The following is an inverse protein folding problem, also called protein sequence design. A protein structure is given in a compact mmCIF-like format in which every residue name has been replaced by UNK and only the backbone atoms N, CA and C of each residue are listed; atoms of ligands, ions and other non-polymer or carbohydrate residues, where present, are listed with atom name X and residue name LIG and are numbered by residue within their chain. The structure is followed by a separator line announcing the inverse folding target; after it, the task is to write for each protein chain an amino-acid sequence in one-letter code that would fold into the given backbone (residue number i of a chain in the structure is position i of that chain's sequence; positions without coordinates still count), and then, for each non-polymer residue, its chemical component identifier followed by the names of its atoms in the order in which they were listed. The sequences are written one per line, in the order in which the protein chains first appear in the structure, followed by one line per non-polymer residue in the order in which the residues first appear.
data_IF_632758148121
#
_entry.id   IF_632758148121
#
_cell.length_a   1.000
_cell.length_b   1.000
_cell.length_c   1.000
_cell.angle_alpha   90.00
_cell.angle_beta   90.00
_cell.angle_gamma   90.00
#
_symmetry.space_group_name_H-M   'P 1'
#
loop_
_entity.id
_entity.type
_entity.pdbx_description
1 polymer ?
#
# COMPACT_ATOMS: atom_id res chain seq x y z
N UNK A 1 -19.86 -33.66 -4.07
CA UNK A 1 -19.77 -33.07 -5.70
C UNK A 1 -19.30 -31.74 -5.58
N UNK A 2 -17.91 -31.31 -5.75
CA UNK A 2 -17.27 -30.25 -6.46
C UNK A 2 -18.33 -29.09 -6.52
N UNK A 3 -19.17 -28.45 -6.33
CA UNK A 3 -20.14 -27.26 -6.90
C UNK A 3 -19.75 -26.92 -8.10
N UNK A 4 -19.87 -26.95 -9.45
CA UNK A 4 -19.08 -25.85 -10.32
C UNK A 4 -20.03 -24.84 -10.46
N UNK A 5 -19.61 -23.93 -9.23
CA UNK A 5 -20.77 -22.44 -9.70
C UNK A 5 -20.11 -21.44 -11.09
N UNK A 6 -21.09 -20.76 -11.18
CA UNK A 6 -20.44 -19.34 -12.07
C UNK A 6 -20.39 -18.31 -11.17
N UNK A 7 -18.79 -17.85 -11.30
CA UNK A 7 -18.52 -16.83 -10.43
C UNK A 7 -18.05 -15.50 -11.39
N UNK A 8 -18.68 -14.34 -10.73
CA UNK A 8 -18.29 -13.15 -11.31
C UNK A 8 -17.19 -12.33 -10.21
N UNK A 9 -16.52 -11.79 -10.82
CA UNK A 9 -15.24 -11.19 -10.38
C UNK A 9 -14.79 -9.89 -10.81
N UNK A 10 -15.40 -8.89 -9.33
CA UNK A 10 -15.28 -7.40 -10.52
C UNK A 10 -14.09 -6.49 -9.93
N UNK A 11 -13.14 -6.18 -10.85
CA UNK A 11 -12.32 -5.83 -10.72
C UNK A 11 -10.97 -6.71 -11.32
N UNK A 12 -10.05 -6.61 -12.00
CA UNK A 12 -8.73 -7.23 -12.21
C UNK A 12 -7.50 -6.81 -11.89
N UNK A 13 -8.01 -6.14 -10.19
CA UNK A 13 -6.27 -6.10 -9.51
C UNK A 13 -6.00 -7.46 -8.81
N UNK A 14 -4.90 -7.33 -8.15
CA UNK A 14 -4.14 -8.57 -7.37
C UNK A 14 -5.22 -9.06 -6.69
N UNK A 15 -6.21 -8.30 -6.09
CA UNK A 15 -7.16 -9.43 -5.17
C UNK A 15 -8.39 -10.00 -6.13
N UNK A 16 -8.39 -9.60 -7.62
CA UNK A 16 -9.92 -9.79 -8.58
C UNK A 16 -9.04 -11.04 -8.89
N UNK A 17 -7.94 -10.81 -9.12
CA UNK A 17 -7.20 -12.34 -10.07
C UNK A 17 -6.68 -13.34 -9.32
N UNK A 18 -6.20 -13.20 -7.83
CA UNK A 18 -5.71 -13.78 -7.16
C UNK A 18 -6.74 -14.77 -6.87
N UNK A 19 -7.86 -14.31 -6.55
CA UNK A 19 -9.26 -15.06 -6.17
C UNK A 19 -9.64 -16.13 -7.21
N UNK A 20 -9.48 -15.24 -8.80
CA UNK A 20 -9.90 -15.96 -10.18
C UNK A 20 -8.92 -17.02 -10.13
N UNK A 21 -7.89 -17.06 -9.72
CA UNK A 21 -6.37 -18.09 -10.47
C UNK A 21 -6.87 -19.28 -9.29
N UNK A 22 -7.30 -18.90 -8.05
CA UNK A 22 -8.03 -20.23 -7.04
C UNK A 22 -8.75 -20.88 -7.09
N UNK A 23 -10.14 -20.28 -7.60
CA UNK A 23 -11.23 -20.79 -8.48
C UNK A 23 -11.38 -21.34 -9.43
N UNK A 24 -10.53 -21.11 -10.27
CA UNK A 24 -10.77 -21.43 -11.96
C UNK A 24 -10.90 -22.74 -11.97
N UNK A 25 -9.85 -23.27 -11.80
CA UNK A 25 -9.97 -25.44 -12.08
C UNK A 25 -11.25 -25.53 -11.35
N UNK A 26 -12.09 -24.93 -10.40
CA UNK A 26 -13.32 -25.92 -9.76
C UNK A 26 -14.24 -25.57 -10.44
N UNK A 27 -14.63 -24.19 -11.08
CA UNK A 27 -15.87 -23.03 -11.30
C UNK A 27 -15.47 -22.33 -12.55
N UNK A 28 -16.68 -22.00 -13.06
CA UNK A 28 -16.41 -21.30 -14.36
C UNK A 28 -16.39 -19.72 -13.63
N UNK A 29 -15.46 -18.97 -13.94
CA UNK A 29 -15.26 -17.67 -13.19
C UNK A 29 -14.83 -16.89 -14.54
N UNK A 30 -15.36 -16.04 -14.43
CA UNK A 30 -15.37 -14.12 -15.24
C UNK A 30 -15.12 -13.37 -14.59
N UNK A 31 -14.47 -12.82 -15.23
CA UNK A 31 -13.70 -11.46 -14.55
C UNK A 31 -14.46 -10.11 -15.07
N UNK A 32 -14.33 -9.04 -15.00
CA UNK A 32 -14.99 -7.93 -15.07
C UNK A 32 -13.92 -6.51 -14.80
N UNK A 33 -13.10 -6.06 -15.75
CA UNK A 33 -12.32 -5.07 -15.66
C UNK A 33 -12.93 -3.69 -16.48
N UNK A 34 -13.05 -2.71 -15.77
CA UNK A 34 -13.14 -1.39 -16.66
C UNK A 34 -11.74 -0.61 -17.83
N UNK A 35 -11.06 -1.05 -17.38
CA UNK A 35 -9.87 -0.21 -18.07
C UNK A 35 -9.58 -1.58 -19.32
N UNK A 36 -8.69 -0.87 -19.57
CA UNK A 36 -8.08 -2.05 -21.32
C UNK A 36 -6.90 -3.14 -20.71
N UNK A 37 -6.67 -3.05 -19.30
CA UNK A 37 -5.76 -4.27 -19.17
C UNK A 37 -6.29 -4.27 -17.13
N UNK A 38 -5.38 -5.65 -17.07
CA UNK A 38 -5.53 -5.92 -15.20
C UNK A 38 -4.27 -5.10 -14.45
N UNK A 39 -4.60 -5.11 -13.67
CA UNK A 39 -3.36 -4.90 -12.68
C UNK A 39 -3.64 -3.75 -11.24
N UNK A 40 -4.44 -2.58 -11.40
CA UNK A 40 -5.17 -2.10 -10.59
C UNK A 40 -4.32 -1.28 -10.26
N UNK A 41 -4.07 -1.05 -8.57
CA UNK A 41 -2.98 -0.02 -8.67
C UNK A 41 -1.36 -0.75 -8.50
N UNK A 42 -0.98 -2.07 -9.18
CA UNK A 42 0.02 -2.03 -9.27
C UNK A 42 0.87 -1.90 -10.86
N UNK A 43 0.12 -1.07 -11.48
CA UNK A 43 0.17 -0.96 -12.88
C UNK A 43 1.34 -0.04 -13.19
N UNK A 44 2.07 -0.64 -14.16
CA UNK A 44 3.09 -0.01 -14.73
C UNK A 44 3.09 0.40 -16.11
N UNK A 45 3.84 1.71 -16.24
CA UNK A 45 4.05 2.32 -17.70
C UNK A 45 5.65 2.30 -18.36
N UNK A 46 5.19 2.59 -19.79
CA UNK A 46 7.21 2.72 -19.51
C UNK A 46 7.34 4.39 -20.38
N UNK A 47 7.85 5.40 -19.78
CA UNK A 47 8.60 6.81 -20.44
C UNK A 47 9.54 7.27 -20.48
N UNK A 48 9.68 7.33 -21.71
CA UNK A 48 11.83 7.45 -21.85
C UNK A 48 12.37 6.57 -21.67
N UNK A 49 12.23 4.83 -21.52
CA UNK A 49 12.45 4.03 -21.02
C UNK A 49 12.78 3.80 -20.13
N UNK A 50 12.42 4.68 -18.89
CA UNK A 50 12.20 3.95 -17.57
C UNK A 50 10.44 3.78 -16.88
N UNK A 51 10.48 2.36 -15.95
CA UNK A 51 9.54 2.16 -16.00
C UNK A 51 8.72 3.39 -14.66
N UNK A 52 7.66 3.26 -14.98
CA UNK A 52 6.45 4.46 -14.02
C UNK A 52 5.84 3.50 -13.09
N UNK A 53 6.07 3.53 -12.09
CA UNK A 53 4.57 3.09 -11.21
C UNK A 53 3.51 3.51 -10.98
N UNK A 54 2.49 3.39 -11.47
CA UNK A 54 1.44 4.38 -11.46
C UNK A 54 0.99 4.68 -9.98
N UNK A 55 1.04 3.94 -8.83
CA UNK A 55 0.31 4.00 -8.10
C UNK A 55 1.89 3.41 -7.53
N UNK A 56 2.73 4.51 -6.31
CA UNK A 56 3.83 4.04 -5.64
C UNK A 56 4.82 2.76 -6.12
N UNK A 57 5.34 2.46 -5.35
CA UNK A 57 6.44 1.26 -5.67
C UNK A 57 6.11 -0.28 -4.99
N UNK A 58 5.61 -0.83 -5.65
CA UNK A 58 5.09 -2.16 -5.36
C UNK A 58 5.96 -3.12 -5.37
N UNK A 59 6.43 -4.10 -4.08
CA UNK A 59 7.16 -5.20 -4.12
C UNK A 59 6.86 -6.30 -3.30
N UNK A 60 7.11 -7.51 -3.55
CA UNK A 60 6.81 -8.59 -2.76
C UNK A 60 7.26 -8.76 -1.77
N UNK A 61 6.63 -9.52 -0.52
CA UNK A 61 7.55 -9.48 0.60
C UNK A 61 6.15 -10.19 1.65
N UNK A 62 6.41 -11.52 2.26
CA UNK A 62 5.08 -11.70 2.87
C UNK A 62 5.87 -12.68 4.59
N UNK A 63 5.04 -12.72 5.26
CA UNK A 63 5.65 -13.94 6.75
C UNK A 63 4.54 -15.17 6.38
N UNK A 64 3.24 -14.98 5.85
CA UNK A 64 2.46 -16.32 5.52
C UNK A 64 3.32 -17.34 3.98
N UNK A 65 3.42 -17.99 5.17
CA UNK A 65 4.01 -19.06 4.43
C UNK A 65 3.02 -19.86 3.12
N UNK A 66 1.76 -19.95 3.24
CA UNK A 66 0.59 -20.06 2.51
C UNK A 66 0.69 -19.26 1.35
N UNK A 67 0.68 -17.82 1.48
CA UNK A 67 1.00 -17.19 -0.21
C UNK A 67 2.32 -17.19 -0.20
N UNK A 68 3.32 -17.68 0.61
CA UNK A 68 4.75 -17.89 -0.29
C UNK A 68 4.58 -18.73 -0.96
N UNK A 69 3.97 -19.82 -0.45
CA UNK A 69 3.78 -21.34 -1.47
C UNK A 69 3.18 -21.35 -2.43
N UNK A 70 1.97 -20.57 -2.47
CA UNK A 70 0.94 -20.65 -3.67
C UNK A 70 1.60 -19.37 -4.65
N UNK A 71 2.53 -18.11 -4.67
CA UNK A 71 3.00 -17.51 -5.33
C UNK A 71 4.16 -18.27 -5.79
N UNK A 72 5.13 -18.50 -5.28
CA UNK A 72 6.41 -19.32 -6.09
C UNK A 72 5.54 -20.62 -6.75
N UNK A 73 4.67 -21.49 -6.69
CA UNK A 73 3.64 -22.61 -7.68
C UNK A 73 3.78 -21.94 -8.93
N UNK A 74 3.31 -20.42 -9.03
CA UNK A 74 2.69 -19.85 -10.25
C UNK A 74 4.54 -18.69 -10.89
N UNK A 75 4.86 -18.18 -10.22
CA UNK A 75 6.54 -17.64 -10.61
C UNK A 75 7.67 -18.48 -10.80
N UNK A 76 8.56 -18.12 -11.53
CA UNK A 76 10.05 -18.67 -11.31
C UNK A 76 10.88 -17.71 -10.04
N UNK A 77 10.93 -18.30 -9.33
CA UNK A 77 11.82 -17.23 -8.14
C UNK A 77 13.32 -17.01 -8.42
N UNK A 78 13.92 -17.90 -9.45
CA UNK A 78 15.74 -17.75 -9.40
C UNK A 78 15.50 -16.85 -11.16
N UNK A 79 14.55 -16.96 -12.16
CA UNK A 79 14.57 -16.67 -13.29
C UNK A 79 13.93 -15.41 -13.41
N UNK A 80 12.80 -15.10 -12.65
CA UNK A 80 12.15 -13.90 -13.19
C UNK A 80 12.31 -12.72 -11.73
N UNK A 81 12.77 -13.23 -11.01
CA UNK A 81 12.64 -12.32 -9.49
C UNK A 81 14.38 -11.76 -8.94
N UNK A 82 14.37 -10.69 -8.31
CA UNK A 82 15.20 -10.56 -7.94
C UNK A 82 14.84 -10.47 -6.50
N UNK A 83 16.32 -10.82 -5.12
CA UNK A 83 15.81 -10.45 -3.87
C UNK A 83 17.04 -9.19 -3.59
N UNK A 84 16.22 -8.54 -3.76
CA UNK A 84 17.07 -7.17 -3.23
C UNK A 84 16.55 -6.87 -1.70
N UNK A 85 17.94 -6.58 -0.74
CA UNK A 85 17.98 -6.10 0.34
C UNK A 85 17.10 -4.02 0.19
N UNK A 86 16.64 -4.14 1.60
CA UNK A 86 15.64 -2.85 2.15
C UNK A 86 17.51 -1.93 2.10
N UNK A 87 17.33 -0.61 1.86
CA UNK A 87 18.53 0.41 1.71
C UNK A 87 17.40 1.69 2.03
N UNK A 88 16.66 1.68 3.08
CA UNK A 88 15.73 3.07 3.65
C UNK A 88 16.92 4.34 4.05
N UNK A 89 16.33 5.15 3.73
CA UNK A 89 16.90 6.53 4.50
C UNK A 89 15.83 7.75 5.43
N UNK A 90 16.51 8.26 6.21
CA UNK A 90 15.62 9.54 6.04
C UNK A 90 16.36 10.91 5.47
N UNK A 91 16.02 11.27 4.92
CA UNK A 91 16.57 12.87 4.63
C UNK A 91 16.05 14.37 5.29
N UNK A 92 17.09 14.26 5.89
CA UNK A 92 15.99 15.65 7.25
C UNK A 92 16.58 16.73 6.37
N UNK A 93 15.54 17.88 7.43
CA UNK A 93 15.51 19.20 6.71
C UNK A 93 16.68 19.90 6.94
N UNK A 94 17.99 19.65 7.62
CA UNK A 94 19.27 20.12 7.72
C UNK A 94 20.12 19.28 6.51
N UNK A 95 19.58 18.78 5.87
CA UNK A 95 20.38 18.30 4.70
C UNK A 95 21.50 16.49 4.82
N UNK A 96 21.38 16.26 6.22
CA UNK A 96 21.80 15.03 6.32
C UNK A 96 20.58 14.28 6.38
N UNK A 97 21.39 12.57 5.80
CA UNK A 97 20.64 11.72 5.78
C UNK A 97 21.00 10.70 6.62
N UNK A 98 20.21 10.32 7.43
CA UNK A 98 19.64 8.75 8.35
C UNK A 98 19.68 7.99 8.34
N UNK A 99 19.95 6.85 8.78
CA UNK A 99 19.23 5.30 8.26
C UNK A 99 17.76 4.90 9.08
N UNK A 100 17.33 3.98 8.44
CA UNK A 100 15.77 3.67 8.75
C UNK A 100 15.95 2.62 9.23
N UNK A 101 15.31 2.17 10.12
CA UNK A 101 14.36 3.57 11.21
C UNK A 101 15.01 4.19 11.61
N UNK A 102 14.46 5.23 12.12
CA UNK A 102 15.49 6.58 12.37
C UNK A 102 15.82 6.49 13.89
N UNK A 103 15.05 5.96 14.61
CA UNK A 103 15.24 5.49 16.29
C UNK A 103 16.40 4.66 16.35
N UNK A 104 17.05 4.00 15.37
CA UNK A 104 17.87 2.95 15.46
C UNK A 104 19.31 3.75 15.10
N UNK A 105 19.17 4.78 14.70
CA UNK A 105 20.25 5.37 13.97
C UNK A 105 20.37 6.85 14.67
N UNK A 106 20.54 6.76 15.81
CA UNK A 106 20.78 8.20 16.43
C UNK A 106 21.60 8.25 16.69
N UNK A 107 23.04 7.91 16.18
CA UNK A 107 24.49 8.10 16.17
C UNK A 107 24.67 8.78 14.97
N UNK A 108 23.79 9.03 14.35
CA UNK A 108 23.78 9.69 12.96
C UNK A 108 23.54 10.96 12.99
N UNK A 109 22.84 10.92 14.18
CA UNK A 109 22.26 12.83 14.16
C UNK A 109 23.48 13.83 15.02
N UNK A 110 23.11 15.28 14.71
CA UNK A 110 23.91 16.15 15.26
C UNK A 110 24.17 16.25 16.66
N UNK A 111 25.24 16.42 17.04
CA UNK A 111 25.76 16.73 18.78
C UNK A 111 24.25 17.15 19.28
N UNK A 112 23.43 17.99 19.01
CA UNK A 112 22.78 18.72 19.74
C UNK A 112 21.13 17.98 19.51
N UNK A 113 21.03 17.56 18.74
CA UNK A 113 19.75 16.41 18.26
C UNK A 113 19.80 15.01 19.02
N UNK A 114 20.75 14.77 19.63
CA UNK A 114 21.73 13.74 19.67
C UNK A 114 21.52 13.66 21.48
N UNK A 115 21.65 14.92 21.90
CA UNK A 115 21.98 15.18 23.33
C UNK A 115 20.39 15.38 24.03
N UNK A 116 19.44 15.60 23.05
CA UNK A 116 18.38 15.98 23.41
C UNK A 116 17.70 14.58 23.42
N UNK A 117 17.90 14.07 21.87
CA UNK A 117 16.85 12.62 21.89
C UNK A 117 17.74 11.31 23.19
N UNK A 118 19.01 11.18 23.39
CA UNK A 118 19.41 11.26 24.78
C UNK A 118 18.51 11.40 26.20
N UNK A 119 18.40 12.57 26.57
CA UNK A 119 17.28 13.45 27.04
C UNK A 119 15.90 12.59 27.36
N UNK A 120 15.39 12.35 26.29
CA UNK A 120 14.02 11.95 25.82
C UNK A 120 13.99 10.09 26.51
N UNK A 121 15.20 9.24 26.06
CA UNK A 121 15.37 8.00 26.42
C UNK A 121 15.34 8.13 27.91
N UNK A 122 15.91 8.68 28.71
CA UNK A 122 16.35 9.33 30.01
C UNK A 122 15.20 9.64 30.45
N UNK A 123 14.16 9.90 29.98
CA UNK A 123 13.11 10.48 30.61
C UNK A 123 11.67 9.48 30.56
N UNK A 124 11.99 8.65 29.15
CA UNK A 124 11.23 7.47 28.80
C UNK A 124 11.35 6.45 30.04
N UNK A 125 12.53 6.29 30.39
CA UNK A 125 13.06 5.57 31.35
C UNK A 125 12.63 5.27 32.62
N UNK A 126 12.41 6.93 32.82
CA UNK A 126 11.91 6.81 34.75
C UNK A 126 10.43 7.21 34.60
N UNK A 127 9.73 7.28 33.67
CA UNK A 127 8.02 7.69 33.96
C UNK A 127 7.72 5.85 33.40
N UNK A 128 6.03 6.46 33.99
CA UNK A 128 5.99 5.25 33.25
C UNK A 128 4.61 5.88 32.25
N UNK A 129 4.68 5.01 31.22
CA UNK A 129 3.58 5.63 30.08
C UNK A 129 2.32 5.43 30.70
N UNK A 130 1.77 6.60 30.07
CA UNK A 130 -0.43 6.55 30.22
C UNK A 130 -0.21 6.17 28.83
N UNK A 131 -1.13 5.24 29.00
CA UNK A 131 -1.96 4.84 27.62
C UNK A 131 -2.31 6.12 26.33
N UNK A 132 -1.49 6.42 25.38
CA UNK A 132 -1.84 7.24 24.25
C UNK A 132 -3.72 6.76 23.85
N UNK A 133 -3.70 8.47 23.46
CA UNK A 133 -5.64 8.60 23.36
C UNK A 133 -5.94 8.81 21.57
N UNK A 134 -4.08 9.10 20.85
CA UNK A 134 -4.38 9.74 19.46
C UNK A 134 -2.79 9.46 19.35
N UNK A 135 -2.88 9.75 17.93
CA UNK A 135 -1.66 9.59 17.08
C UNK A 135 -0.13 10.11 17.67
N UNK A 136 -0.39 11.16 17.95
CA UNK A 136 0.78 11.78 18.68
C UNK A 136 1.20 11.70 19.81
N UNK A 137 0.16 11.68 20.98
CA UNK A 137 0.55 10.90 22.21
C UNK A 137 1.60 9.44 21.94
N UNK A 138 1.02 8.51 21.06
CA UNK A 138 1.81 7.63 20.86
C UNK A 138 3.05 7.73 19.98
N UNK A 139 3.33 8.53 19.65
CA UNK A 139 4.69 8.87 18.69
C UNK A 139 5.70 9.45 19.73
N UNK A 140 5.25 10.90 20.56
CA UNK A 140 5.66 11.04 21.80
C UNK A 140 6.20 9.63 22.86
N UNK A 141 5.26 9.28 23.32
CA UNK A 141 5.02 8.05 24.45
C UNK A 141 6.45 6.97 24.14
N UNK A 142 6.45 6.72 22.41
CA UNK A 142 7.21 5.65 21.90
C UNK A 142 8.48 6.00 21.53
N UNK A 143 8.57 7.22 20.85
CA UNK A 143 9.71 7.60 20.40
C UNK A 143 10.19 9.15 21.01
N UNK A 144 9.89 9.91 21.84
CA UNK A 144 10.26 10.56 22.58
C UNK A 144 9.77 11.68 21.12
N UNK A 145 10.35 13.40 22.22
CA UNK A 145 9.89 14.57 21.86
C UNK A 145 10.48 15.13 20.70
N UNK A 146 11.94 14.81 20.96
CA UNK A 146 12.81 15.06 19.72
C UNK A 146 12.69 14.41 18.31
N UNK A 147 12.56 12.99 18.32
CA UNK A 147 12.38 12.58 17.17
C UNK A 147 10.72 12.55 16.36
N UNK A 148 9.63 13.05 17.58
CA UNK A 148 8.30 13.20 17.09
C UNK A 148 8.67 14.87 16.28
N UNK A 149 9.26 15.56 16.90
CA UNK A 149 9.44 17.06 16.23
C UNK A 149 9.92 17.14 14.72
N UNK A 150 11.00 16.66 15.36
CA UNK A 150 12.35 16.37 13.85
C UNK A 150 11.73 15.40 12.85
N UNK A 151 10.80 14.42 13.06
CA UNK A 151 10.76 13.49 12.29
C UNK A 151 9.35 12.95 11.83
N UNK A 152 8.90 12.39 13.10
CA UNK A 152 7.31 12.39 12.79
C UNK A 152 6.34 12.69 12.64
N UNK A 153 6.24 13.69 13.37
CA UNK A 153 5.30 14.97 12.91
C UNK A 153 5.09 15.76 11.65
N UNK A 154 6.32 16.33 11.58
CA UNK A 154 6.41 16.64 9.92
C UNK A 154 6.16 15.95 8.68
N UNK A 155 6.74 14.39 8.85
CA UNK A 155 6.55 13.49 8.19
C UNK A 155 5.13 12.97 7.90
N UNK A 156 4.66 12.53 8.87
CA UNK A 156 3.21 12.00 9.36
C UNK A 156 1.92 13.41 8.63
N UNK A 157 2.17 14.44 8.72
CA UNK A 157 1.27 15.24 8.44
C UNK A 157 1.06 15.87 7.48
N UNK A 158 2.06 15.36 6.39
CA UNK A 158 2.02 15.79 5.06
C UNK A 158 1.18 14.01 4.35
N UNK A 159 1.06 12.82 5.49
CA UNK A 159 0.18 11.85 5.20
C UNK A 159 -0.93 12.04 5.30
N UNK A 160 -1.08 12.80 6.54
CA UNK A 160 -2.96 12.90 7.08
C UNK A 160 -3.25 13.73 6.70
N UNK A 161 -2.51 14.63 5.95
CA UNK A 161 -3.49 16.00 5.93
C UNK A 161 -4.31 16.91 6.97
N UNK A 162 -3.74 16.49 8.20
CA UNK A 162 -4.81 16.97 9.80
C UNK A 162 -3.44 16.74 10.45
N UNK A 163 -3.78 17.23 11.62
CA UNK A 163 -3.13 17.44 12.77
C UNK A 163 -2.87 15.58 13.66
N UNK A 164 -2.07 15.10 14.06
CA UNK A 164 -2.27 13.87 14.21
C UNK A 164 -2.70 13.44 16.00
N UNK A 165 -3.22 14.92 16.46
CA UNK A 165 -4.06 14.72 17.34
C UNK A 165 -5.98 13.89 17.01
N UNK A 166 -5.83 14.23 16.08
CA UNK A 166 -7.28 13.53 14.95
C UNK A 166 -6.71 12.23 13.89
N UNK A 167 -5.43 12.07 14.24
CA UNK A 167 -5.47 10.68 13.35
C UNK A 167 -5.80 9.39 14.27
N UNK A 168 -6.38 8.63 14.72
CA UNK A 168 -7.04 7.30 15.81
C UNK A 168 -5.70 6.37 15.33
N UNK A 169 -5.92 5.61 16.81
CA UNK A 169 -4.78 4.67 16.73
C UNK A 169 -5.41 3.39 15.94
N UNK A 170 -6.48 2.99 15.95
CA UNK A 170 -7.05 1.93 15.03
C UNK A 170 -6.27 1.64 14.03
N UNK A 171 -5.44 2.45 13.21
CA UNK A 171 -4.57 2.22 11.97
C UNK A 171 -3.33 1.32 12.45
N UNK A 172 -2.77 1.51 13.60
CA UNK A 172 -1.34 1.21 13.57
C UNK A 172 -0.96 -0.25 13.91
N UNK A 173 -2.56 -0.77 14.13
CA UNK A 173 -1.68 -2.10 14.31
C UNK A 173 -1.17 -2.72 13.41
N UNK A 174 0.38 -3.12 13.61
CA UNK A 174 0.86 -4.38 12.84
C UNK A 174 1.49 -3.14 12.12
N UNK A 175 1.80 -1.70 11.54
CA UNK A 175 2.15 -1.03 10.60
C UNK A 175 3.47 -0.24 10.38
N UNK A 176 3.42 0.25 11.92
CA UNK A 176 4.88 0.36 12.61
C UNK A 176 5.87 -0.38 12.90
N UNK A 177 6.84 -0.30 13.08
CA UNK A 177 8.17 -1.01 14.07
C UNK A 177 7.44 -0.51 15.37
N UNK A 178 7.53 -1.71 16.20
CA UNK A 178 7.68 -1.42 17.98
C UNK A 178 8.49 -1.36 18.75
N UNK A 179 9.74 -1.11 18.77
CA UNK A 179 11.08 -1.16 18.92
C UNK A 179 10.60 -1.18 20.77
N UNK A 180 11.55 -2.13 21.37
CA UNK A 180 11.55 -1.60 23.16
C UNK A 180 12.77 -0.14 23.66
N UNK A 181 12.80 0.39 24.56
CA UNK A 181 13.50 1.32 24.65
C UNK A 181 14.98 0.57 24.52
N UNK A 182 15.23 -0.40 25.20
CA UNK A 182 16.12 -1.70 25.12
C UNK A 182 16.55 -1.96 24.07
N UNK A 183 15.95 -2.27 22.89
CA UNK A 183 15.88 -2.45 21.79
C UNK A 183 16.39 -1.29 20.82
N UNK A 184 15.94 0.03 21.21
CA UNK A 184 16.49 1.51 20.68
C UNK A 184 17.86 1.78 21.17
N UNK A 185 18.26 1.70 22.33
CA UNK A 185 19.56 1.64 22.75
C UNK A 185 20.55 0.61 22.14
N UNK A 186 20.06 -0.63 22.31
CA UNK A 186 21.14 -1.43 21.85
C UNK A 186 21.62 -1.78 20.72
N UNK A 187 20.65 -0.91 19.51
CA UNK A 187 20.44 -1.08 18.23
C UNK A 187 21.52 0.37 18.07
N UNK A 188 21.56 1.49 18.92
CA UNK A 188 21.92 2.59 18.74
C UNK A 188 23.71 2.17 18.77
N UNK A 189 23.77 1.37 19.92
CA UNK A 189 25.32 1.09 20.50
C UNK A 189 26.12 0.08 19.56
N UNK A 190 25.28 -0.73 18.77
CA UNK A 190 26.03 -1.83 18.08
C UNK A 190 25.80 -1.10 16.46
N UNK A 191 25.52 -0.30 16.33
CA UNK A 191 25.20 0.26 15.06
C UNK A 191 24.34 -1.05 13.98
N UNK A 192 23.46 -1.32 14.42
CA UNK A 192 22.34 -1.77 13.55
C UNK A 192 21.83 -2.04 12.30
N UNK A 193 21.92 -2.15 11.42
CA UNK A 193 21.47 -2.18 10.28
C UNK A 193 20.13 -2.22 9.49
N UNK A 194 19.50 -1.48 8.65
CA UNK A 194 18.13 -2.18 8.35
C UNK A 194 18.38 -3.61 7.57
N UNK A 195 19.08 -3.83 7.24
CA UNK A 195 19.29 -5.45 6.54
C UNK A 195 19.48 -6.61 7.61
N UNK A 196 19.40 -6.14 9.27
CA UNK A 196 19.45 -6.77 10.13
C UNK A 196 17.82 -7.30 10.84
N UNK A 197 17.07 -6.46 10.09
CA UNK A 197 15.91 -6.57 10.77
C UNK A 197 14.76 -6.83 10.09
N UNK A 198 13.63 -7.87 10.49
CA UNK A 198 12.84 -8.69 9.97
C UNK A 198 11.87 -7.23 8.60
N UNK A 199 12.06 -8.11 7.11
CA UNK A 199 11.78 -7.34 6.45
C UNK A 199 12.57 -6.42 5.62
N UNK A 200 14.07 -6.79 5.77
CA UNK A 200 14.94 -6.35 5.29
C UNK A 200 15.23 -6.30 4.17
N UNK A 201 14.17 -7.40 3.33
CA UNK A 201 14.76 -7.28 1.84
C UNK A 201 13.07 -7.66 1.36
N UNK A 202 12.91 -7.37 0.00
CA UNK A 202 11.94 -7.73 -0.79
C UNK A 202 12.06 -8.42 -2.07
N UNK A 203 11.32 -9.38 -2.91
CA UNK A 203 11.31 -9.71 -4.54
C UNK A 203 10.57 -8.91 -5.20
N UNK A 204 11.24 -8.72 -6.52
CA UNK A 204 10.49 -7.62 -7.45
C UNK A 204 11.40 -8.61 -9.11
N UNK A 205 10.19 -8.29 -9.66
CA UNK A 205 10.38 -8.73 -10.94
C UNK A 205 11.85 -8.42 -11.75
N UNK A 206 12.61 -8.86 -12.34
CA UNK A 206 13.58 -8.60 -13.48
C UNK A 206 13.12 -7.61 -14.32
N UNK A 207 12.13 -7.97 -15.03
CA UNK A 207 11.27 -7.42 -15.78
C UNK A 207 9.74 -6.78 -15.81
N UNK A 208 9.37 -5.45 -16.21
CA UNK A 208 8.33 -5.27 -16.29
C UNK A 208 7.68 -4.68 -14.65
N UNK A 209 8.49 -4.53 -14.20
CA UNK A 209 7.90 -4.16 -12.84
C UNK A 209 6.80 -4.98 -12.32
N UNK A 210 6.29 -4.22 -11.24
CA UNK A 210 4.79 -4.91 -10.64
C UNK A 210 3.75 -5.55 -11.62
N UNK A 211 3.72 -4.73 -12.84
CA UNK A 211 3.14 -5.37 -13.69
C UNK A 211 2.87 -6.43 -14.06
N UNK A 212 4.31 -6.91 -14.27
CA UNK A 212 4.90 -8.53 -14.72
C UNK A 212 3.70 -9.15 -13.58
N UNK A 213 3.87 -9.14 -12.49
CA UNK A 213 2.92 -9.83 -11.56
C UNK A 213 1.68 -10.18 -12.15
N UNK A 214 1.05 -9.27 -12.52
CA UNK A 214 -0.52 -8.83 -12.72
C UNK A 214 -0.62 -9.51 -14.15
N UNK A 215 0.34 -9.21 -15.35
CA UNK A 215 0.19 -10.12 -16.74
C UNK A 215 0.13 -11.23 -16.02
N UNK A 216 0.95 -12.00 -15.40
CA UNK A 216 1.09 -13.64 -15.21
C UNK A 216 -0.30 -13.55 -14.25
N UNK A 217 -0.88 -13.13 -13.19
CA UNK A 217 -2.33 -13.69 -12.87
C UNK A 217 -3.52 -13.74 -13.31
N UNK A 218 -3.11 -13.04 -14.66
CA UNK A 218 -4.37 -13.04 -15.78
C UNK A 218 -4.91 -13.84 -16.57
N UNK A 219 -2.99 -14.46 -16.84
CA UNK A 219 -3.20 -15.62 -17.85
C UNK A 219 -4.64 -16.67 -17.87
N UNK A 220 -4.72 -17.43 -18.63
CA UNK A 220 -5.89 -18.37 -18.69
C UNK A 220 -6.90 -18.10 -17.66
N UNK A 221 -7.57 -16.42 -17.84
CA UNK A 221 -8.35 -16.11 -17.03
C UNK A 221 -9.39 -15.40 -18.04
N UNK A 222 -10.81 -16.43 -17.90
CA UNK A 222 -11.87 -15.12 -18.99
C UNK A 222 -11.92 -13.76 -18.09
N UNK A 223 -10.73 -12.61 -18.80
CA UNK A 223 -11.51 -11.28 -18.38
C UNK A 223 -11.97 -10.53 -19.11
N UNK A 224 -12.99 -9.93 -19.04
CA UNK A 224 -13.66 -9.00 -19.99
C UNK A 224 -13.27 -7.14 -19.80
N UNK A 225 -12.39 -7.05 -20.18
CA UNK A 225 -11.70 -5.81 -20.32
C UNK A 225 -12.45 -4.72 -21.28
N UNK A 226 -12.58 -3.44 -20.53
CA UNK A 226 -13.38 -2.42 -21.26
C UNK A 226 -14.80 -2.43 -20.65
N UNK A 227 -15.07 -3.36 -19.68
CA UNK A 227 -16.38 -3.25 -18.82
C UNK A 227 -16.64 -2.96 -17.70
N UNK A 228 -17.28 -1.50 -17.48
CA UNK A 228 -17.48 -1.00 -16.49
C UNK A 228 -18.85 -1.37 -15.83
N UNK A 229 -19.13 -2.64 -15.08
CA UNK A 229 -20.10 -3.09 -14.00
C UNK A 229 -20.27 -1.76 -13.42
N UNK A 230 -21.86 -1.30 -13.89
CA UNK A 230 -22.95 -0.11 -12.45
C UNK A 230 -23.89 -1.01 -12.02
N UNK A 231 -24.14 -2.22 -12.34
CA UNK A 231 -25.46 -3.01 -11.78
C UNK A 231 -24.91 -4.29 -11.39
N UNK A 232 -25.35 -5.00 -10.30
CA UNK A 232 -25.25 -6.25 -9.59
C UNK A 232 -26.74 -6.43 -9.46
N UNK A 233 -27.32 -7.16 -9.85
CA UNK A 233 -29.00 -7.51 -9.83
C UNK A 233 -29.20 -8.94 -8.79
N UNK A 234 -29.46 -8.97 -7.48
CA UNK A 234 -29.87 -9.89 -7.18
C UNK A 234 -31.14 -10.65 -7.69
N UNK A 235 -31.17 -11.82 -7.97
CA UNK A 235 -32.41 -12.51 -8.38
C UNK A 235 -32.54 -13.82 -7.52
N UNK A 236 -33.92 -14.15 -7.66
CA UNK A 236 -33.93 -15.79 -6.77
C UNK A 236 -33.03 -16.31 -6.68
N UNK A 237 -32.78 -17.17 -7.57
CA UNK A 237 -31.48 -18.32 -8.04
C UNK A 237 -29.70 -17.30 -8.58
N UNK A 238 -29.19 -16.65 -7.18
CA UNK A 238 -27.93 -16.30 -7.95
C UNK A 238 -28.12 -14.74 -8.17
N UNK A 239 -27.21 -14.24 -9.13
CA UNK A 239 -27.20 -12.46 -9.50
C UNK A 239 -26.94 -12.40 -11.36
N UNK A 240 -27.33 -11.50 -11.71
CA UNK A 240 -27.10 -10.74 -12.82
C UNK A 240 -26.06 -9.82 -12.48
N UNK A 241 -25.15 -9.85 -13.43
CA UNK A 241 -23.93 -8.88 -13.61
C UNK A 241 -23.97 -8.48 -14.79
N UNK A 242 -23.87 -7.18 -15.53
CA UNK A 242 -24.54 -6.92 -17.02
C UNK A 242 -25.13 -7.39 -17.54
N UNK A 243 -25.29 -8.58 -18.45
CA UNK A 243 -25.86 -9.88 -19.16
C UNK A 243 -26.02 -10.98 -18.90
N UNK A 244 -25.26 -11.41 -17.93
CA UNK A 244 -24.90 -12.82 -17.86
C UNK A 244 -25.33 -13.02 -16.32
N UNK A 245 -25.96 -14.08 -16.10
CA UNK A 245 -26.49 -14.98 -14.83
C UNK A 245 -25.12 -15.36 -13.96
N UNK A 246 -24.74 -15.59 -12.84
CA UNK A 246 -23.90 -16.30 -11.79
C UNK A 246 -24.74 -16.51 -10.96
N UNK A 247 -23.78 -17.42 -10.01
CA UNK A 247 -24.49 -17.85 -8.97
C UNK A 247 -23.76 -17.54 -7.44
N UNK A 248 -22.27 -17.07 -7.83
CA UNK A 248 -21.31 -15.88 -6.67
C UNK A 248 -21.29 -15.04 -7.27
N UNK A 249 -20.76 -13.50 -6.70
CA UNK A 249 -20.37 -12.30 -7.36
C UNK A 249 -19.29 -12.22 -5.81
N UNK A 250 -17.92 -11.86 -6.40
CA UNK A 250 -16.94 -11.41 -6.00
C UNK A 250 -16.80 -9.53 -6.05
N UNK A 251 -16.72 -9.11 -5.55
CA UNK A 251 -16.67 -7.80 -5.63
C UNK A 251 -15.13 -7.10 -5.12
N UNK A 252 -14.54 -6.84 -5.94
CA UNK A 252 -12.94 -6.23 -5.74
C UNK A 252 -12.48 -5.12 -5.88
N UNK A 253 -13.92 -3.83 -6.16
CA UNK A 253 -14.26 -2.48 -6.79
C UNK A 253 -14.06 -1.73 -5.43
N UNK A 254 -14.86 -0.64 -5.31
CA UNK A 254 -14.83 0.26 -4.19
C UNK A 254 -15.93 0.66 -3.20
N UNK A 255 -16.19 -0.07 -2.04
CA UNK A 255 -16.99 -0.25 -1.08
C UNK A 255 -18.17 0.80 -1.36
N UNK A 256 -18.04 2.03 -1.87
CA UNK A 256 -18.15 3.28 -1.84
C UNK A 256 -19.49 3.33 -2.85
N UNK A 257 -19.19 2.38 -3.77
CA UNK A 257 -19.96 2.29 -5.27
C UNK A 257 -20.84 1.64 -4.68
N UNK A 258 -20.74 0.07 -3.55
CA UNK A 258 -21.69 -1.10 -3.55
C UNK A 258 -22.85 -0.73 -3.40
N UNK A 259 -23.52 -0.03 -2.33
CA UNK A 259 -25.06 0.93 -2.32
C UNK A 259 -25.29 1.52 -3.76
N UNK A 260 -24.63 2.14 -4.40
CA UNK A 260 -25.55 2.13 -6.09
C UNK A 260 -25.44 1.30 -6.95
N UNK A 261 -24.71 0.20 -6.77
CA UNK A 261 -24.63 -0.69 -7.90
C UNK A 261 -25.31 -1.82 -7.56
N UNK A 262 -25.35 -2.81 -6.35
CA UNK A 262 -26.18 -3.70 -6.10
C UNK A 262 -27.82 -3.00 -5.69
N UNK A 263 -28.76 -4.20 -6.65
CA UNK A 263 -30.04 -4.04 -6.29
C UNK A 263 -30.54 -5.33 -6.23
N UNK A 264 -31.64 -5.67 -5.32
CA UNK A 264 -31.99 -6.80 -4.88
C UNK A 264 -32.13 -7.22 -3.02
N UNK A 265 -30.28 -6.22 -2.76
CA UNK A 265 -30.49 -6.43 -1.37
C UNK A 265 -30.95 -4.87 -0.69
N UNK A 266 -31.13 -5.02 0.37
CA UNK A 266 -31.47 -3.85 0.91
C UNK A 266 -29.98 -2.89 1.47
N UNK A 267 -29.36 -2.08 1.30
CA UNK A 267 -28.32 -1.81 1.71
C UNK A 267 -28.34 -0.01 2.12
N UNK A 268 -29.88 0.03 1.82
CA UNK A 268 -29.68 1.56 2.56
C UNK A 268 -29.57 2.12 3.55
N UNK A 269 -29.50 1.54 5.07
CA UNK A 269 -29.16 1.82 6.06
C UNK A 269 -27.27 1.59 6.07
N UNK A 270 -26.71 1.54 4.97
CA UNK A 270 -25.19 1.61 5.29
C UNK A 270 -24.83 2.57 4.67
N UNK A 271 -26.00 3.15 3.85
CA UNK A 271 -25.48 4.46 2.35
C UNK A 271 -24.62 5.60 2.73
N UNK A 272 -24.92 6.19 4.12
CA UNK A 272 -24.48 7.52 4.63
C UNK A 272 -23.42 7.37 5.32
N UNK A 273 -23.26 6.22 5.63
CA UNK A 273 -21.80 5.67 6.40
C UNK A 273 -20.90 5.11 5.45
N UNK A 274 -20.97 4.58 4.55
CA UNK A 274 -20.24 4.17 3.43
C UNK A 274 -19.83 5.80 2.67
N UNK A 275 -20.87 6.19 2.33
CA UNK A 275 -20.61 7.81 1.66
C UNK A 275 -19.42 8.21 2.69
N UNK A 276 -19.20 8.52 3.88
CA UNK A 276 -18.93 9.04 4.85
C UNK A 276 -17.24 8.46 5.20
N UNK A 277 -17.05 7.25 4.37
CA UNK A 277 -15.59 6.44 4.61
C UNK A 277 -14.86 7.57 3.61
N UNK A 278 -13.86 7.97 4.80
CA UNK A 278 -12.45 8.70 4.13
C UNK A 278 -11.34 7.98 3.69
N UNK A 279 -10.22 8.37 2.41
CA UNK A 279 -9.77 8.02 2.11
C UNK A 279 -8.70 9.24 1.55
N UNK A 280 -7.26 8.58 1.38
CA UNK A 280 -6.43 9.92 0.55
C UNK A 280 -5.98 9.22 -0.81
N UNK A 281 -5.77 9.96 -1.72
CA UNK A 281 -5.23 9.88 -3.15
C UNK A 281 -3.96 10.01 -3.08
N UNK A 282 -2.82 9.54 -3.89
CA UNK A 282 -1.78 9.82 -4.22
C UNK A 282 -1.16 10.10 -5.77
N UNK A 283 -0.55 11.27 -5.64
CA UNK A 283 -0.04 11.59 -6.57
C UNK A 283 1.22 11.29 -6.79
N UNK A 284 1.77 10.59 -7.72
CA UNK A 284 3.06 9.59 -8.50
C UNK A 284 3.74 10.46 -9.54
N UNK A 285 4.71 10.69 -8.91
CA UNK A 285 5.54 11.52 -9.59
C UNK A 285 7.08 10.53 -10.39
N UNK A 286 7.14 10.29 -11.57
CA UNK A 286 8.08 9.91 -12.60
C UNK A 286 9.44 10.55 -12.29
N UNK A 287 10.32 10.63 -11.99
CA UNK A 287 11.84 11.55 -12.26
C UNK A 287 12.64 10.83 -12.58
N UNK A 288 13.56 11.71 -13.58
CA UNK A 288 15.28 10.99 -13.32
C UNK A 288 15.69 12.02 -12.29
N UNK A 289 16.82 11.06 -11.55
CA UNK A 289 17.17 11.90 -10.38
C UNK A 289 18.96 11.32 -10.14
N UNK A 290 19.80 12.07 -9.65
CA UNK A 290 21.06 11.78 -9.04
C UNK A 290 20.87 10.29 -8.72
N UNK A 291 22.53 9.50 -8.98
CA UNK A 291 22.72 8.14 -8.60
C UNK A 291 22.58 8.13 -7.28
N UNK A 292 21.99 7.14 -6.16
CA UNK A 292 21.96 6.69 -5.09
C UNK A 292 21.77 5.45 -4.95
N UNK A 293 22.43 4.57 -3.47
CA UNK A 293 22.14 3.23 -3.43
C UNK A 293 20.86 3.07 -2.90
N UNK A 294 20.03 3.98 -2.66
CA UNK A 294 18.93 3.80 -1.51
C UNK A 294 17.41 2.96 -2.49
N UNK A 295 16.64 2.85 -1.69
CA UNK A 295 15.53 1.76 -1.91
C UNK A 295 14.28 2.51 -1.84
N UNK A 296 14.25 3.42 -0.73
CA UNK A 296 13.41 4.62 -0.34
C UNK A 296 14.36 5.78 0.51
N UNK A 297 13.49 6.92 0.40
CA UNK A 297 14.11 7.77 1.05
C UNK A 297 12.60 8.90 1.60
N UNK A 298 12.81 8.67 2.99
CA UNK A 298 11.66 9.74 3.46
C UNK A 298 11.83 10.86 3.97
N UNK A 299 11.17 11.74 3.32
CA UNK A 299 11.23 13.13 3.49
C UNK A 299 10.37 14.28 4.37
N UNK A 300 11.03 14.15 5.92
CA UNK A 300 10.30 14.93 7.12
C UNK A 300 9.90 16.94 6.34
N UNK A 301 11.18 17.20 5.93
CA UNK A 301 11.22 18.45 5.29
C UNK A 301 10.07 18.97 5.11
N UNK A 302 9.25 20.21 5.74
CA UNK A 302 8.58 21.45 5.98
C UNK A 302 8.51 22.16 4.28
N UNK A 303 10.25 21.96 3.58
CA UNK A 303 10.33 22.53 2.14
C UNK A 303 9.62 22.34 1.48
N UNK A 304 9.17 21.26 1.26
CA UNK A 304 7.93 20.62 -0.11
C UNK A 304 7.07 19.65 0.46
N UNK A 305 6.34 19.92 -0.19
CA UNK A 305 5.00 18.81 0.61
C UNK A 305 4.95 17.30 0.32
N UNK A 306 6.07 16.54 -0.84
CA UNK A 306 6.59 15.57 -1.16
C UNK A 306 6.75 14.91 0.25
N UNK A 307 6.62 13.41 0.19
CA UNK A 307 6.74 13.02 1.86
C UNK A 307 7.85 11.79 1.83
N UNK A 308 7.91 10.83 0.17
CA UNK A 308 8.85 10.32 -0.20
C UNK A 308 9.48 9.96 -1.23
N UNK A 309 10.44 9.62 -1.38
CA UNK A 309 11.09 9.06 -3.09
C UNK A 309 11.49 7.62 -2.63
N UNK A 310 10.98 6.54 -4.21
CA UNK A 310 11.33 5.31 -3.95
C UNK A 310 11.90 5.13 -5.27
N UNK A 311 12.72 4.96 -4.80
CA UNK A 311 14.49 4.70 -5.86
C UNK A 311 13.61 3.49 -6.36
N UNK A 312 12.53 3.27 -7.10
CA UNK A 312 12.68 2.44 -8.43
C UNK A 312 13.56 1.75 -9.27
N UNK A 313 14.23 2.74 -9.85
CA UNK A 313 15.59 2.37 -10.25
C UNK A 313 16.04 1.46 -10.43
N UNK A 314 16.30 1.21 -8.61
CA UNK A 314 17.24 0.42 -8.01
C UNK A 314 16.45 -0.97 -7.91
N UNK A 315 15.57 -1.03 -7.80
CA UNK A 315 14.91 -2.04 -7.64
C UNK A 315 14.81 -3.33 -8.73
N UNK A 316 15.76 -2.96 -10.07
CA UNK A 316 15.88 -3.88 -10.90
C UNK A 316 16.25 -3.19 -12.37
N UNK A 317 17.33 -3.58 -12.91
CA UNK A 317 18.42 -2.86 -14.09
C UNK A 317 16.80 -2.43 -15.29
N UNK A 318 16.22 -3.30 -15.22
CA UNK A 318 15.43 -2.87 -16.26
C UNK A 318 14.58 -1.50 -16.29
N UNK A 319 14.18 -1.47 -15.00
CA UNK A 319 13.19 -0.40 -14.65
C UNK A 319 14.10 0.85 -14.65
N UNK A 320 15.10 1.02 -15.22
CA UNK A 320 15.58 2.53 -15.67
C UNK A 320 16.73 2.49 -17.01
N UNK A 321 16.42 3.53 -18.22
CA UNK A 321 17.51 3.54 -19.01
C UNK A 321 18.89 3.55 -18.54
N UNK A 322 19.83 2.99 -19.90
CA UNK A 322 21.13 3.07 -18.93
C UNK A 322 21.89 4.35 -18.43
N UNK A 323 22.86 3.99 -17.48
CA UNK A 323 23.32 5.23 -17.00
C UNK A 323 22.46 6.30 -16.26
N UNK A 324 21.11 6.37 -15.95
CA UNK A 324 20.24 7.34 -15.62
C UNK A 324 19.45 6.68 -14.83
N UNK A 325 19.40 7.16 -13.36
CA UNK A 325 18.60 6.65 -11.79
C UNK A 325 17.32 7.24 -12.24
N UNK A 326 16.20 6.66 -12.14
CA UNK A 326 14.68 6.73 -11.84
C UNK A 326 14.37 6.35 -10.99
N UNK A 327 13.44 7.52 -10.26
CA UNK A 327 12.92 7.71 -9.18
C UNK A 327 10.80 7.97 -8.89
N UNK A 328 10.50 7.35 -8.05
CA UNK A 328 9.15 7.81 -7.76
C UNK A 328 8.99 8.76 -6.78
N UNK A 329 8.36 10.07 -6.84
CA UNK A 329 8.05 10.33 -5.38
C UNK A 329 6.20 10.98 -5.37
N UNK A 330 6.11 11.01 -4.61
CA UNK A 330 4.82 10.58 -3.90
C UNK A 330 4.62 11.99 -3.48
N UNK A 331 3.50 12.48 -3.18
CA UNK A 331 2.77 13.52 -2.80
C UNK A 331 1.33 13.10 -1.93
N UNK A 332 0.56 13.11 -1.25
CA UNK A 332 -0.83 12.95 -1.01
C UNK A 332 -1.57 13.99 -1.13
N UNK A 333 -2.97 13.25 -1.69
CA UNK A 333 -4.26 13.43 -2.63
C UNK A 333 -3.42 14.22 -4.12
N UNK A 334 -4.14 14.60 -4.60
CA UNK A 334 -4.06 15.85 -6.24
C UNK A 334 -3.49 17.01 -5.99
N UNK A 335 -2.15 17.26 -6.88
CA UNK A 335 -1.32 18.09 -7.17
C UNK A 335 -1.05 18.56 -8.08
N UNK A 336 -1.24 19.89 -8.72
CA UNK A 336 -0.99 20.44 -9.86
C UNK A 336 -0.14 20.34 -10.47
N UNK A 337 0.44 19.97 -11.71
CA UNK A 337 1.67 19.93 -12.29
C UNK A 337 2.86 21.14 -11.94
N UNK A 338 2.05 22.32 -12.37
CA UNK A 338 3.06 23.41 -11.71
C UNK A 338 3.35 23.19 -10.07
N UNK A 339 2.58 23.12 -9.36
CA UNK A 339 2.75 22.47 -7.72
C UNK A 339 4.02 21.84 -7.70
N UNK A 340 3.70 20.43 -8.82
CA UNK A 340 4.63 19.43 -8.85
C UNK A 340 6.49 20.16 -8.81
N UNK A 341 6.36 20.93 -10.01
CA UNK A 341 7.51 21.23 -10.56
C UNK A 341 7.88 22.24 -9.78
N UNK A 342 7.48 22.98 -8.79
CA UNK A 342 7.56 23.71 -7.82
C UNK A 342 8.47 23.13 -6.69
N UNK A 343 7.32 21.98 -5.90
CA UNK A 343 8.05 20.92 -5.26
C UNK A 343 9.01 20.62 -5.42
N UNK A 344 10.11 19.82 -7.03
CA UNK A 344 10.76 19.07 -7.38
C UNK A 344 12.01 20.19 -7.38
N UNK A 345 12.23 21.34 -7.15
CA UNK A 345 13.27 22.67 -7.01
C UNK A 345 13.33 22.45 -5.26
N UNK A 346 13.11 21.95 -4.51
CA UNK A 346 13.15 21.87 -2.84
C UNK A 346 13.44 20.78 -2.72
N UNK A 347 13.08 19.59 -3.63
CA UNK A 347 13.44 18.13 -3.02
C UNK A 347 15.03 17.63 -3.17
N UNK A 348 15.96 17.08 -3.06
CA UNK A 348 17.22 16.58 -2.41
C UNK A 348 17.45 15.43 -3.60
N UNK A 349 18.40 14.95 -4.58
CA UNK A 349 18.83 14.27 -5.34
C UNK A 349 18.20 15.01 -6.95
N UNK A 350 18.62 16.25 -6.89
CA UNK A 350 18.11 17.12 -8.36
C UNK A 350 16.73 16.55 -9.25
N UNK A 351 15.83 15.98 -8.90
CA UNK A 351 14.91 15.15 -9.54
C UNK A 351 14.58 16.39 -10.83
N UNK A 352 14.55 15.50 -11.85
CA UNK A 352 13.76 16.10 -13.47
C UNK A 352 12.68 14.96 -13.68
N UNK A 353 11.59 16.21 -13.79
CA UNK A 353 10.02 15.34 -14.07
C UNK A 353 10.16 14.87 -15.07
N UNK A 354 9.67 13.92 -15.59
CA UNK A 354 9.44 13.11 -16.85
C UNK A 354 7.69 12.69 -16.80
N UNK A 355 6.83 12.14 -15.77
CA UNK A 355 5.67 11.85 -15.70
C UNK A 355 5.08 12.24 -14.54
N UNK A 356 3.58 12.46 -14.28
CA UNK A 356 2.65 11.95 -13.21
C UNK A 356 1.33 11.30 -13.25
N UNK A 357 0.95 10.55 -12.53
CA UNK A 357 -0.49 10.19 -12.04
C UNK A 357 -1.19 10.03 -11.02
N UNK A 358 -2.41 10.66 -10.77
CA UNK A 358 -3.11 10.55 -9.79
C UNK A 358 -4.02 9.28 -9.70
N UNK A 359 -3.95 8.79 -8.33
CA UNK A 359 -4.92 7.79 -7.95
C UNK A 359 -5.83 8.31 -7.10
N UNK A 360 -7.03 8.56 -6.93
CA UNK A 360 -7.86 9.11 -6.17
C UNK A 360 -8.09 8.12 -4.77
N UNK A 361 -7.58 7.28 -4.73
CA UNK A 361 -8.41 5.93 -3.77
C UNK A 361 -7.34 5.23 -3.43
N UNK A 362 -6.00 5.24 -2.55
CA UNK A 362 -4.76 4.96 -2.40
C UNK A 362 -5.08 4.22 -0.80
N UNK A 363 -5.24 5.08 0.10
CA UNK A 363 -5.02 4.77 1.42
C UNK A 363 -6.48 5.22 1.92
N UNK A 364 -7.18 4.13 2.61
CA UNK A 364 -8.19 3.90 3.01
C UNK A 364 -7.99 4.60 4.60
N UNK A 365 -9.02 5.30 5.21
CA UNK A 365 -8.63 5.76 6.55
C UNK A 365 -9.43 4.96 6.95
N UNK A 366 -9.30 4.63 8.48
CA UNK A 366 -9.75 3.86 9.53
C UNK A 366 -10.39 4.75 10.50
N UNK A 367 -11.62 4.80 11.16
CA UNK A 367 -11.77 5.17 11.91
C UNK A 367 -12.35 4.19 13.03
N UNK A 368 -12.68 4.56 14.28
CA UNK A 368 -12.61 3.04 15.57
C UNK A 368 -13.63 2.18 14.82
N UNK A 369 -14.61 2.50 14.84
CA UNK A 369 -15.56 1.65 13.89
C UNK A 369 -15.55 1.28 13.13
N UNK A 370 -14.21 1.44 12.11
CA UNK A 370 -14.83 1.12 10.43
C UNK A 370 -14.60 -0.57 10.68
N UNK A 371 -14.12 -1.16 11.37
CA UNK A 371 -14.55 -2.62 11.10
C UNK A 371 -15.26 -3.43 11.37
N UNK A 372 -15.98 -3.03 12.51
CA UNK A 372 -17.33 -3.06 12.70
C UNK A 372 -18.30 -3.14 11.49
N UNK A 373 -18.10 -2.18 11.19
CA UNK A 373 -19.05 -1.46 10.19
C UNK A 373 -18.91 -2.16 9.03
N UNK A 374 -17.21 -2.43 8.66
CA UNK A 374 -17.23 -3.27 6.99
C UNK A 374 -17.66 -4.61 7.33
N UNK A 375 -17.15 -5.47 8.74
CA UNK A 375 -18.20 -6.94 9.18
C UNK A 375 -19.77 -6.70 8.93
N UNK A 376 -20.07 -5.78 9.19
CA UNK A 376 -21.77 -6.01 9.09
C UNK A 376 -22.14 -6.04 7.93
N UNK A 377 -21.43 -5.09 7.08
CA UNK A 377 -21.70 -4.83 5.30
C UNK A 377 -21.82 -6.32 4.76
N UNK A 378 -20.24 -7.14 4.87
CA UNK A 378 -20.17 -8.23 4.30
C UNK A 378 -21.28 -9.41 5.13
N UNK A 379 -21.29 -9.28 5.83
CA UNK A 379 -22.07 -10.33 6.61
C UNK A 379 -23.69 -10.10 6.05
N UNK A 380 -23.70 -9.31 6.00
CA UNK A 380 -25.23 -8.81 4.97
C UNK A 380 -25.19 -9.38 3.57
N UNK A 381 -23.91 -8.91 2.83
CA UNK A 381 -24.39 -9.54 1.47
C UNK A 381 -23.21 -10.85 1.32
N UNK A 382 -22.34 -11.34 2.31
CA UNK A 382 -22.09 -12.71 1.75
C UNK A 382 -23.33 -13.63 2.31
N UNK A 383 -24.58 -13.46 3.13
CA UNK A 383 -25.76 -14.41 3.43
C UNK A 383 -26.52 -14.50 1.96
N UNK A 384 -25.55 -13.76 1.02
CA UNK A 384 -26.38 -13.28 -0.10
C UNK A 384 -26.09 -14.03 -1.40
N UNK A 385 -24.75 -14.20 -1.42
CA UNK A 385 -23.26 -14.83 -2.26
C UNK A 385 -22.84 -13.90 -2.86
N UNK A 386 -22.78 -12.59 -2.30
CA UNK A 386 -22.06 -11.23 -2.42
C UNK A 386 -21.11 -11.43 -1.64
N UNK A 387 -19.61 -11.58 -2.24
CA UNK A 387 -18.79 -11.34 -1.62
C UNK A 387 -17.27 -9.90 -1.63
N UNK A 388 -17.07 -9.62 -0.45
CA UNK A 388 -16.36 -8.18 -0.26
C UNK A 388 -14.27 -8.69 -0.71
N UNK A 389 -13.77 -8.67 -0.82
CA UNK A 389 -12.50 -8.72 -1.19
C UNK A 389 -11.70 -7.62 -1.80
N UNK A 390 -10.25 -7.25 -1.07
CA UNK A 390 -9.61 -6.19 -1.40
C UNK A 390 -9.80 -5.23 -0.91
N UNK A 391 -8.46 -3.96 -1.00
CA UNK A 391 -8.19 -2.98 -0.42
C UNK A 391 -9.39 -2.11 -0.01
N UNK A 392 -9.94 -1.70 -0.99
CA UNK A 392 -11.43 -0.65 -0.96
C UNK A 392 -12.37 -1.77 -0.92
N UNK A 393 -12.33 -2.71 -1.17
CA UNK A 393 -13.85 -3.72 -0.90
C UNK A 393 -13.85 -3.49 0.52
N UNK A 394 -12.70 -4.04 0.92
CA UNK A 394 -12.65 -4.10 2.72
C UNK A 394 -12.37 -3.40 3.95
N UNK A 395 -12.30 -1.87 3.13
CA UNK A 395 -11.68 -0.52 3.41
C UNK A 395 -10.56 -1.10 4.12
N UNK A 396 -9.58 -1.39 3.75
CA UNK A 396 -8.37 -2.15 4.82
C UNK A 396 -6.96 -1.75 3.66
N UNK A 397 -5.62 -1.37 4.85
CA UNK A 397 -4.81 -1.16 3.97
C UNK A 397 -4.03 -3.09 3.98
N UNK A 398 -4.15 -3.20 2.28
CA UNK A 398 -3.30 -4.36 1.35
C UNK A 398 -2.51 -4.42 0.69
N UNK A 399 -1.20 -4.59 1.46
CA UNK A 399 0.01 -4.79 0.90
C UNK A 399 -0.35 -5.76 -0.99
N UNK A 400 0.74 -6.16 -1.53
CA UNK A 400 0.06 -7.14 -2.55
C UNK A 400 -0.28 -8.67 -1.84
N UNK A 401 0.90 -8.97 -1.09
CA UNK A 401 1.04 -10.27 -0.25
C UNK A 401 -0.46 -10.50 0.56
N UNK A 402 -0.91 -9.01 1.23
CA UNK A 402 -2.11 -9.21 2.31
C UNK A 402 -3.36 -9.76 0.84
N UNK A 403 -3.26 -9.05 0.32
CA UNK A 403 -4.42 -9.47 -1.03
C UNK A 403 -4.47 -10.86 -1.52
N UNK A 404 -3.56 -11.38 -1.39
CA UNK A 404 -3.44 -12.58 -1.84
C UNK A 404 -3.64 -13.75 -1.03
N UNK A 405 -3.29 -12.69 0.67
CA UNK A 405 -3.78 -13.63 1.46
C UNK A 405 -5.34 -13.86 1.63
N UNK A 406 -6.03 -12.71 1.85
CA UNK A 406 -7.79 -12.69 1.97
C UNK A 406 -8.31 -13.25 0.70
N UNK A 407 -7.38 -13.43 -0.41
CA UNK A 407 -7.81 -14.16 -1.59
C UNK A 407 -8.33 -16.01 -1.09
N UNK A 408 -6.62 -15.99 -0.64
CA UNK A 408 -6.39 -17.51 -0.08
C UNK A 408 -7.63 -18.22 0.91
N UNK A 409 -7.90 -17.25 1.96
CA UNK A 409 -8.84 -17.32 3.08
C UNK A 409 -10.00 -17.56 2.64
N UNK A 410 -10.72 -16.55 1.39
CA UNK A 410 -11.81 -16.52 0.49
C UNK A 410 -12.15 -17.86 -0.02
N UNK A 411 -11.14 -18.65 -0.65
CA UNK A 411 -10.72 -19.65 -1.43
C UNK A 411 -11.46 -20.64 -0.82
N UNK A 412 -11.06 -20.84 0.25
CA UNK A 412 -11.37 -21.73 1.50
C UNK A 412 -13.16 -21.85 1.60
N UNK A 413 -13.65 -20.88 1.66
CA UNK A 413 -15.07 -20.35 2.20
C UNK A 413 -15.78 -21.12 0.86
N UNK A 414 -15.52 -20.76 -0.29
CA UNK A 414 -16.30 -20.72 -1.84
C UNK A 414 -16.52 -22.19 -2.35
#
# INVERSE_FOLDING_TARGET
MIENNKIAVIGAGVSGMSIAQMLKDTNEVVVFERENRSGGMVKCDRVNGHLFHRTGGHVFNTKRQDVLDWFWKRFNREEEFIKADRNSVVSMADGRTVGYPIENHAYQFSDEMMKTFIGDLISMAANTPKEPTNFEEFLKSRFGETLYREYFQPYNEKIWRRPLTDVPLSWLAGKLPMPTLDEIIYNNFNHVEEKQFVHSSFYYPKNGGSQFVANRLSEGLDIRYNSNINSIVKKENGWTVGDMGFDKVIFCGNVKELPKMVKGIDLSAYKDRVDALEAHGTTTVLCEIDDNPYSWIYMPSRAHQAHRIICTGNFAESNRKKETMSATIEFTDEISKEDILENLSRIPYSPKYLAHNYAPYTYPIQAPDTREFIGNIKSVTESQGLYLLGRFAEWEYYNMDVAMGAALDLSIRL
#
